data_IF_271372822618
#
_entry.id   IF_271372822618
#
_cell.length_a   1.000
_cell.length_b   1.000
_cell.length_c   1.000
_cell.angle_alpha   90.00
_cell.angle_beta   90.00
_cell.angle_gamma   90.00
#
_symmetry.space_group_name_H-M   'P 1'
#
loop_
_entity.id
_entity.type
_entity.pdbx_description
1 polymer ?
#
# COMPACT_ATOMS: atom_id res chain seq x y z
N UNK A 1 44.67 -14.91 -27.45
CA UNK A 1 43.91 -13.66 -28.16
C UNK A 1 44.91 -12.90 -29.46
N UNK A 2 46.08 -12.59 -29.27
CA UNK A 2 47.00 -11.91 -29.76
C UNK A 2 47.34 -13.00 -31.23
N UNK A 3 47.43 -14.51 -31.46
CA UNK A 3 47.15 -15.51 -32.38
C UNK A 3 45.89 -15.49 -33.42
N UNK A 4 44.77 -14.75 -32.77
CA UNK A 4 43.50 -15.49 -33.44
C UNK A 4 42.97 -13.64 -33.63
N UNK A 5 42.88 -12.79 -32.92
CA UNK A 5 42.77 -11.26 -32.87
C UNK A 5 43.84 -10.25 -32.86
N UNK A 6 44.63 -10.29 -34.08
CA UNK A 6 46.03 -9.77 -33.71
C UNK A 6 45.27 -8.02 -33.94
N UNK A 7 44.22 -7.55 -34.38
CA UNK A 7 43.46 -6.41 -34.55
C UNK A 7 42.62 -5.98 -33.07
N UNK A 8 42.76 -7.02 -32.50
CA UNK A 8 42.29 -6.70 -30.90
C UNK A 8 40.67 -6.38 -30.73
N UNK A 9 40.01 -6.56 -32.40
CA UNK A 9 38.28 -6.11 -32.38
C UNK A 9 37.26 -7.07 -31.90
N UNK A 10 37.79 -8.27 -31.75
CA UNK A 10 37.23 -9.11 -31.18
C UNK A 10 36.65 -8.82 -29.20
N UNK A 11 35.69 -8.97 -28.95
CA UNK A 11 35.64 -8.33 -27.47
C UNK A 11 36.83 -7.83 -26.59
N UNK A 12 37.25 -6.66 -27.02
CA UNK A 12 38.21 -5.79 -26.85
C UNK A 12 38.18 -5.65 -25.16
N UNK A 13 38.92 -5.72 -23.95
CA UNK A 13 39.36 -5.37 -22.47
C UNK A 13 37.55 -6.14 -21.82
N UNK A 14 37.85 -7.73 -22.65
CA UNK A 14 36.74 -8.39 -21.76
C UNK A 14 37.33 -9.10 -20.50
N UNK A 15 38.53 -10.13 -20.79
CA UNK A 15 39.05 -11.31 -20.57
C UNK A 15 40.67 -10.80 -20.21
N UNK A 16 41.26 -10.29 -21.25
CA UNK A 16 42.64 -9.60 -21.54
C UNK A 16 42.61 -7.95 -21.13
N UNK A 17 43.36 -7.27 -20.72
CA UNK A 17 43.45 -5.87 -20.83
C UNK A 17 42.24 -5.07 -20.10
N UNK A 18 41.67 -5.88 -19.09
CA UNK A 18 40.32 -5.10 -18.69
C UNK A 18 40.72 -3.82 -17.81
N UNK A 19 39.65 -2.81 -18.08
CA UNK A 19 39.65 -1.67 -17.25
C UNK A 19 39.49 -1.71 -15.82
N UNK A 20 39.71 -1.15 -14.91
CA UNK A 20 39.48 -1.03 -13.68
C UNK A 20 38.32 -1.65 -12.97
N UNK A 21 37.92 -2.35 -12.03
CA UNK A 21 35.97 -2.53 -11.84
C UNK A 21 35.37 -1.27 -11.73
N UNK A 22 35.82 0.00 -11.20
CA UNK A 22 35.36 1.31 -10.99
C UNK A 22 35.70 1.80 -12.10
N UNK A 23 36.32 1.43 -13.49
CA UNK A 23 35.65 2.57 -14.86
C UNK A 23 34.70 2.06 -15.33
N UNK A 24 34.26 3.03 -16.25
CA UNK A 24 33.30 2.48 -17.39
C UNK A 24 31.58 2.53 -16.28
N UNK A 25 31.89 2.62 -14.81
CA UNK A 25 30.24 2.49 -14.59
C UNK A 25 29.47 3.24 -15.38
N UNK A 26 27.92 2.57 -14.81
CA UNK A 26 27.03 3.08 -15.87
C UNK A 26 26.76 4.88 -15.49
N UNK A 27 27.21 4.99 -14.14
CA UNK A 27 26.74 6.32 -13.18
C UNK A 27 28.17 7.50 -13.30
N UNK A 28 29.31 7.01 -13.17
CA UNK A 28 30.16 7.43 -13.17
C UNK A 28 31.22 7.63 -11.94
N UNK A 29 31.70 8.61 -11.59
CA UNK A 29 32.39 8.77 -10.56
C UNK A 29 32.22 9.64 -10.08
N UNK A 30 31.85 10.55 -10.98
CA UNK A 30 30.88 11.53 -9.79
C UNK A 30 29.33 11.71 -9.27
N UNK A 31 28.73 9.97 -9.34
CA UNK A 31 27.57 9.71 -9.27
C UNK A 31 26.85 10.31 -7.78
N UNK A 32 26.08 10.90 -7.60
CA UNK A 32 25.60 11.55 -6.62
C UNK A 32 24.09 11.54 -6.64
N UNK A 33 23.44 11.35 -5.31
CA UNK A 33 21.77 11.44 -5.70
C UNK A 33 21.75 12.35 -4.39
N UNK A 34 20.60 13.45 -4.51
CA UNK A 34 19.62 14.15 -4.08
C UNK A 34 19.06 13.13 -2.87
N UNK A 35 19.72 13.52 -1.59
CA UNK A 35 18.97 13.66 -0.32
C UNK A 35 18.12 14.00 0.42
N UNK A 36 16.57 13.32 0.53
CA UNK A 36 15.33 13.16 0.55
C UNK A 36 14.89 13.21 1.90
N UNK A 37 14.55 14.12 2.91
CA UNK A 37 13.99 13.66 3.85
C UNK A 37 12.41 12.91 3.77
N UNK A 38 12.52 11.72 4.64
CA UNK A 38 11.30 10.87 3.79
C UNK A 38 10.70 11.19 5.40
N UNK A 39 9.13 10.95 5.21
CA UNK A 39 8.43 10.45 5.94
C UNK A 39 7.92 9.10 6.40
N UNK A 40 7.81 7.98 5.47
CA UNK A 40 8.35 7.16 5.33
C UNK A 40 9.95 6.41 6.49
N UNK A 41 9.79 4.87 6.82
CA UNK A 41 11.18 4.45 7.23
C UNK A 41 11.55 3.92 6.05
N UNK A 42 13.21 4.74 5.15
CA UNK A 42 13.75 3.77 4.85
C UNK A 42 15.48 3.18 5.08
N UNK A 43 15.21 3.26 6.24
CA UNK A 43 16.51 2.49 6.58
C UNK A 43 17.35 1.64 6.40
N UNK A 44 16.22 0.37 5.54
CA UNK A 44 16.21 -0.86 5.35
C UNK A 44 16.64 -0.96 3.94
N UNK A 45 16.51 -0.14 3.54
CA UNK A 45 16.87 0.39 2.34
C UNK A 45 18.06 1.83 1.90
N UNK A 46 18.59 1.94 3.04
CA UNK A 46 19.58 2.65 3.34
C UNK A 46 19.15 4.52 2.92
N UNK A 47 18.04 4.52 1.88
CA UNK A 47 17.55 6.13 1.46
C UNK A 47 16.69 5.62 0.47
N UNK A 48 15.78 6.90 0.47
CA UNK A 48 14.91 6.89 -0.55
C UNK A 48 15.69 6.41 -2.16
N UNK A 49 16.62 7.35 -2.28
CA UNK A 49 17.25 7.51 -3.39
C UNK A 49 18.05 5.61 -3.58
N UNK A 50 18.50 5.15 -2.93
CA UNK A 50 18.91 3.67 -2.73
C UNK A 50 17.32 2.84 -3.07
N UNK A 51 16.47 3.37 -2.09
CA UNK A 51 15.21 2.22 -2.67
C UNK A 51 14.78 2.22 -3.69
N UNK A 52 14.88 3.43 -4.94
CA UNK A 52 14.79 3.81 -6.12
C UNK A 52 15.47 2.61 -6.96
N UNK A 53 16.95 2.68 -6.46
CA UNK A 53 17.79 2.67 -7.14
C UNK A 53 18.21 0.79 -6.94
N UNK A 54 17.56 0.38 -6.04
CA UNK A 54 17.29 -1.15 -6.05
C UNK A 54 16.90 -1.98 -7.90
N UNK A 55 16.30 -1.20 -8.65
CA UNK A 55 15.99 -1.48 -9.66
C UNK A 55 17.09 -1.47 -10.56
N UNK A 56 17.42 -2.75 -10.69
CA UNK A 56 18.48 -3.19 -11.83
C UNK A 56 18.25 -3.61 -12.82
N UNK A 57 17.49 -3.08 -13.79
CA UNK A 57 16.75 -3.39 -14.60
C UNK A 57 16.49 -4.18 -15.55
N UNK A 58 15.98 -5.48 -14.63
CA UNK A 58 16.17 -6.47 -15.45
C UNK A 58 15.00 -6.77 -15.99
N UNK A 59 13.49 -6.44 -16.19
CA UNK A 59 12.48 -6.06 -16.40
C UNK A 59 11.28 -6.98 -16.42
N UNK A 60 11.40 -7.42 -15.12
CA UNK A 60 10.33 -8.86 -15.04
C UNK A 60 8.97 -8.39 -14.76
N UNK A 61 9.26 -6.55 -14.38
CA UNK A 61 7.78 -5.79 -14.50
C UNK A 61 6.83 -5.46 -15.68
N UNK A 62 7.70 -6.58 -16.66
CA UNK A 62 6.74 -6.41 -18.29
C UNK A 62 6.34 -7.78 -18.63
N UNK A 63 5.67 -8.46 -18.04
CA UNK A 63 5.36 -9.37 -18.18
C UNK A 63 4.23 -9.50 -18.57
N UNK A 64 3.38 -9.97 -19.69
CA UNK A 64 1.82 -9.78 -19.72
C UNK A 64 1.12 -10.98 -19.90
N UNK A 65 1.68 -12.17 -19.51
CA UNK A 65 0.87 -13.71 -19.91
C UNK A 65 1.09 -14.38 -18.43
N UNK A 66 1.91 -13.55 -17.59
CA UNK A 66 2.20 -14.90 -16.26
C UNK A 66 2.18 -13.40 -14.84
N UNK A 67 1.67 -13.98 -14.06
CA UNK A 67 2.40 -13.21 -12.32
C UNK A 67 1.16 -11.75 -12.67
N UNK A 68 0.96 -11.05 -11.43
CA UNK A 68 0.14 -9.94 -11.23
C UNK A 68 1.27 -8.46 -11.73
N UNK A 69 2.87 -8.52 -11.47
CA UNK A 69 3.42 -7.32 -11.89
C UNK A 69 3.65 -7.71 -13.40
N UNK A 70 3.34 -5.69 -13.70
CA UNK A 70 2.73 -4.83 -13.42
C UNK A 70 1.46 -4.69 -13.55
N UNK A 71 0.60 -4.28 -13.30
CA UNK A 71 -0.80 -4.46 -13.88
C UNK A 71 -0.80 -3.27 -14.78
N UNK A 72 -0.28 -2.38 -14.81
CA UNK A 72 -0.67 -0.81 -15.19
C UNK A 72 0.32 -0.91 -16.74
N UNK A 73 1.18 -1.76 -16.63
CA UNK A 73 1.57 -2.07 -17.85
C UNK A 73 1.16 -3.13 -18.80
N UNK A 74 0.42 -4.08 -18.31
CA UNK A 74 0.26 -5.28 -18.92
C UNK A 74 -1.87 -4.09 -19.56
N UNK A 75 -2.26 -2.99 -19.15
CA UNK A 75 -2.98 -2.72 -19.57
C UNK A 75 -2.47 -1.86 -20.49
N UNK A 76 -1.61 -0.55 -20.28
CA UNK A 76 -1.46 0.11 -21.25
C UNK A 76 0.08 -0.61 -22.48
N UNK A 77 0.63 -1.20 -22.03
CA UNK A 77 2.42 -1.77 -22.78
C UNK A 77 2.94 -0.52 -23.07
N UNK A 78 3.02 0.87 -21.98
CA UNK A 78 4.01 1.82 -22.01
C UNK A 78 5.10 1.36 -20.96
N UNK A 79 6.22 1.75 -21.19
CA UNK A 79 7.23 1.38 -19.92
C UNK A 79 7.35 2.48 -19.05
N UNK A 80 6.51 3.57 -19.24
CA UNK A 80 6.62 4.66 -18.23
C UNK A 80 6.00 3.83 -16.93
N UNK A 81 4.74 2.89 -16.99
CA UNK A 81 3.33 2.34 -16.29
C UNK A 81 4.61 1.06 -16.01
N UNK A 82 5.55 0.73 -16.09
CA UNK A 82 6.29 -0.50 -15.13
C UNK A 82 6.97 -0.11 -13.74
N UNK A 83 7.47 -0.91 -13.07
CA UNK A 83 8.02 -0.70 -12.10
C UNK A 83 9.26 0.11 -12.28
N UNK A 84 10.18 -0.63 -13.67
CA UNK A 84 11.28 -0.41 -13.77
C UNK A 84 11.48 1.49 -14.49
N UNK A 85 10.39 1.96 -15.19
CA UNK A 85 10.20 2.53 -16.03
C UNK A 85 9.92 4.37 -14.78
N UNK A 86 9.01 3.96 -13.64
CA UNK A 86 9.10 4.77 -12.80
C UNK A 86 10.46 5.09 -12.12
N UNK A 87 11.07 3.87 -11.49
CA UNK A 87 12.23 3.47 -10.84
C UNK A 87 13.27 4.39 -11.75
N UNK A 88 13.48 4.64 -13.19
CA UNK A 88 13.95 5.29 -13.58
C UNK A 88 14.34 6.78 -13.75
N UNK A 89 12.54 6.74 -14.25
CA UNK A 89 11.82 8.40 -13.83
C UNK A 89 12.73 9.21 -12.99
N UNK A 90 12.53 8.46 -11.39
CA UNK A 90 12.86 8.88 -10.71
C UNK A 90 14.36 9.04 -10.03
N UNK A 91 15.67 8.33 -10.66
CA UNK A 91 16.66 7.86 -10.54
C UNK A 91 16.70 9.02 -11.23
N UNK A 92 16.56 9.52 -12.62
CA UNK A 92 16.92 10.78 -13.70
C UNK A 92 17.07 11.91 -12.68
N UNK A 93 15.80 11.75 -11.79
CA UNK A 93 15.82 13.44 -11.01
C UNK A 93 16.88 13.24 -10.21
N UNK A 94 16.72 11.98 -9.01
CA UNK A 94 17.61 12.16 -8.01
C UNK A 94 19.28 11.73 -8.15
N UNK A 95 19.63 11.84 -9.21
CA UNK A 95 20.91 11.62 -9.72
C UNK A 95 20.97 12.88 -10.22
N UNK A 96 20.25 13.99 -10.83
CA UNK A 96 21.10 15.34 -11.55
C UNK A 96 21.07 15.42 -12.41
N UNK A 97 20.27 13.96 -13.50
CA UNK A 97 20.40 13.90 -14.89
C UNK A 97 19.38 14.23 -15.23
N UNK A 98 18.16 14.51 -14.72
CA UNK A 98 17.06 15.92 -15.21
C UNK A 98 17.15 16.79 -14.10
N UNK A 99 16.52 18.07 -14.07
CA UNK A 99 16.54 19.44 -13.17
C UNK A 99 15.56 18.72 -11.93
N UNK A 100 16.51 19.07 -11.06
CA UNK A 100 15.32 19.07 -9.65
C UNK A 100 13.77 18.95 -9.69
N UNK A 101 13.43 19.88 -9.97
CA UNK A 101 12.03 20.56 -10.20
C UNK A 101 11.45 19.60 -11.04
N UNK A 102 11.60 18.71 -11.69
CA UNK A 102 11.60 18.02 -12.52
C UNK A 102 10.49 16.91 -11.36
N UNK A 103 11.18 16.65 -10.35
CA UNK A 103 10.81 16.07 -9.44
C UNK A 103 9.04 16.31 -9.35
N UNK A 104 8.71 17.04 -8.75
CA UNK A 104 7.43 18.36 -8.83
C UNK A 104 6.52 18.39 -10.15
N UNK A 105 7.02 17.98 -11.40
CA UNK A 105 6.57 18.21 -12.64
C UNK A 105 5.49 17.63 -12.62
N UNK A 106 4.22 17.54 -13.04
CA UNK A 106 3.22 17.07 -13.91
C UNK A 106 3.46 15.55 -14.21
N UNK A 107 4.61 15.77 -15.82
CA UNK A 107 5.15 14.33 -15.88
C UNK A 107 5.40 13.15 -15.33
N UNK A 108 6.56 13.68 -13.89
CA UNK A 108 7.04 12.44 -13.16
C UNK A 108 5.15 11.97 -12.31
N UNK A 109 4.14 13.25 -12.21
CA UNK A 109 3.53 12.72 -11.36
C UNK A 109 2.32 12.00 -12.63
N UNK A 110 2.58 11.85 -13.87
CA UNK A 110 1.73 10.89 -14.84
C UNK A 110 2.38 9.81 -14.90
N UNK A 111 3.38 9.85 -14.81
CA UNK A 111 4.57 8.40 -14.54
C UNK A 111 3.75 7.58 -13.53
N UNK A 112 4.25 8.15 -12.20
CA UNK A 112 4.03 7.90 -11.19
C UNK A 112 1.92 7.44 -10.99
N UNK A 113 1.10 8.31 -11.61
CA UNK A 113 -0.27 7.99 -11.31
C UNK A 113 -0.97 6.75 -11.28
N UNK A 114 -0.38 5.93 -12.37
CA UNK A 114 -1.27 4.59 -12.77
C UNK A 114 -0.66 3.59 -11.93
N UNK A 115 0.37 3.87 -11.10
CA UNK A 115 0.65 2.31 -10.08
C UNK A 115 -0.45 2.50 -9.29
N UNK A 116 -0.94 1.04 -8.58
CA UNK A 116 -2.07 0.75 -8.29
C UNK A 116 -1.86 0.59 -7.16
N UNK A 117 -0.44 0.29 -6.44
CA UNK A 117 -0.12 0.67 -5.27
C UNK A 117 -0.44 -1.28 -4.60
N UNK A 118 -0.16 -1.99 -5.44
CA UNK A 118 -0.59 -3.41 -5.23
C UNK A 118 0.57 -4.30 -4.83
N UNK A 119 1.08 -3.92 -4.57
CA UNK A 119 2.73 -4.33 -3.45
C UNK A 119 3.56 -5.79 -4.51
N UNK A 120 2.63 -6.32 -5.77
CA UNK A 120 3.32 -7.12 -6.34
C UNK A 120 4.37 -7.23 -6.76
N UNK A 121 5.10 -5.89 -6.47
CA UNK A 121 6.89 -5.87 -6.95
C UNK A 121 7.68 -6.32 -5.93
N UNK A 122 6.90 -6.09 -4.86
CA UNK A 122 7.78 -6.84 -3.58
C UNK A 122 8.07 -7.78 -3.92
N UNK A 123 6.99 -9.02 -4.36
CA UNK A 123 7.03 -10.60 -4.58
C UNK A 123 7.58 -10.92 -5.62
N UNK A 124 7.40 -10.14 -7.19
CA UNK A 124 7.57 -10.90 -8.14
C UNK A 124 8.90 -10.30 -8.78
N UNK A 125 9.28 -8.95 -8.24
CA UNK A 125 10.67 -8.30 -8.39
C UNK A 125 11.65 -9.51 -8.04
N UNK A 126 12.85 -9.79 -9.14
CA UNK A 126 14.30 -9.95 -7.87
C UNK A 126 14.85 -9.15 -7.38
N UNK A 127 14.85 -8.32 -7.28
CA UNK A 127 15.08 -7.24 -6.88
C UNK A 127 14.12 -6.04 -5.54
N UNK A 128 13.62 -6.84 -5.45
CA UNK A 128 12.34 -6.18 -4.38
C UNK A 128 11.61 -4.98 -4.33
N UNK A 129 12.02 -4.13 -5.02
CA UNK A 129 11.91 -3.09 -5.17
C UNK A 129 10.45 -2.56 -5.08
N UNK A 130 9.85 -1.84 -3.88
CA UNK A 130 8.81 -1.87 -3.68
C UNK A 130 8.29 -0.25 -4.26
N UNK A 131 7.83 -0.04 -5.16
CA UNK A 131 7.02 0.89 -6.19
C UNK A 131 6.38 1.33 -5.22
N UNK A 132 5.16 0.80 -4.54
CA UNK A 132 4.16 0.90 -4.08
C UNK A 132 4.58 1.96 -2.75
N UNK A 133 5.77 1.71 -1.83
CA UNK A 133 6.19 3.06 -0.75
C UNK A 133 6.61 3.84 -1.61
N UNK A 134 7.89 3.56 -2.38
CA UNK A 134 8.14 4.96 -2.92
C UNK A 134 7.51 5.95 -3.68
N UNK A 135 6.22 5.54 -4.32
CA UNK A 135 4.93 6.10 -4.85
C UNK A 135 4.65 6.97 -3.86
N UNK A 136 4.06 6.11 -2.25
CA UNK A 136 3.65 6.98 -1.42
C UNK A 136 4.41 8.21 -0.72
N UNK A 137 5.35 7.86 -0.77
CA UNK A 137 6.89 8.71 -0.39
C UNK A 137 6.59 10.05 -1.14
N UNK A 138 6.66 9.70 -2.59
CA UNK A 138 6.61 10.70 -3.63
C UNK A 138 5.28 11.57 -3.55
N UNK A 139 4.56 11.10 -3.27
CA UNK A 139 3.17 11.63 -3.14
C UNK A 139 3.10 12.73 -2.16
N UNK A 140 3.13 12.03 -1.07
CA UNK A 140 3.74 12.74 0.59
C UNK A 140 4.61 14.31 0.35
N UNK A 141 5.95 14.08 -0.69
CA UNK A 141 6.91 15.23 -0.76
C UNK A 141 6.15 16.27 -2.02
N UNK A 142 5.41 15.34 -2.96
CA UNK A 142 4.48 16.35 -4.10
C UNK A 142 3.79 17.22 -3.08
N UNK A 143 2.77 16.68 -2.63
CA UNK A 143 1.90 17.81 -1.94
C UNK A 143 2.51 18.59 -0.45
N UNK A 144 4.20 18.75 -0.72
CA UNK A 144 4.84 19.62 0.13
C UNK A 144 4.35 21.14 -0.62
N UNK A 145 4.57 21.10 -1.96
CA UNK A 145 4.84 22.24 -2.48
C UNK A 145 3.49 22.41 -3.67
N UNK A 146 2.46 21.35 -3.60
CA UNK A 146 1.21 21.57 -5.14
C UNK A 146 0.18 20.99 -3.60
N UNK A 147 -1.07 21.81 -4.15
CA UNK A 147 -2.49 21.66 -3.69
C UNK A 147 -2.94 19.70 -3.67
N UNK A 148 -3.58 19.24 -2.57
CA UNK A 148 -4.13 18.03 -2.31
C UNK A 148 -5.24 18.33 -3.15
N UNK A 149 -5.58 17.46 -4.41
CA UNK A 149 -6.63 17.38 -5.05
C UNK A 149 -8.21 16.81 -4.22
N UNK A 150 -9.24 17.49 -4.41
CA UNK A 150 -10.12 17.69 -3.72
C UNK A 150 -10.87 15.66 -3.29
N UNK A 151 -10.71 14.68 -4.35
CA UNK A 151 -11.21 13.51 -4.93
C UNK A 151 -10.08 12.73 -3.49
N UNK A 152 -8.50 13.20 -3.45
CA UNK A 152 -7.80 12.50 -2.66
C UNK A 152 -8.25 12.55 -1.29
N UNK A 153 -8.51 14.20 -0.88
CA UNK A 153 -9.05 14.28 0.99
C UNK A 153 -10.88 13.49 0.71
N UNK A 154 -11.70 13.39 0.05
CA UNK A 154 -12.36 12.57 -0.14
C UNK A 154 -12.44 11.16 -0.08
N UNK A 155 -11.78 10.03 -0.56
CA UNK A 155 -11.36 8.84 -0.77
C UNK A 155 -10.34 8.74 0.63
N UNK A 156 -9.62 9.65 1.18
CA UNK A 156 -8.85 9.32 2.81
C UNK A 156 -9.51 9.57 3.75
N UNK A 157 -10.88 10.45 3.65
CA UNK A 157 -11.91 10.28 4.80
C UNK A 157 -12.80 9.55 4.54
N UNK A 158 -12.87 8.62 4.16
CA UNK A 158 -14.26 7.70 3.53
C UNK A 158 -14.79 6.67 4.88
N UNK A 159 -13.77 6.62 5.91
CA UNK A 159 -14.16 6.25 6.97
C UNK A 159 -14.60 7.45 7.55
N UNK A 160 -14.88 8.32 7.91
CA UNK A 160 -15.42 9.76 8.39
C UNK A 160 -16.85 9.77 7.98
N UNK A 161 -16.40 9.95 6.47
CA UNK A 161 -17.70 10.10 6.05
C UNK A 161 -19.29 9.06 6.01
N UNK A 162 -18.71 7.87 5.83
CA UNK A 162 -18.91 6.48 5.65
C UNK A 162 -20.20 6.85 7.52
N UNK A 163 -19.03 7.21 8.75
CA UNK A 163 -19.50 6.66 10.00
C UNK A 163 -20.69 8.22 9.64
N UNK A 164 -20.35 9.24 9.41
CA UNK A 164 -21.41 9.95 9.29
C UNK A 164 -22.72 9.96 8.70
N UNK A 165 -22.59 9.57 7.61
CA UNK A 165 -23.72 8.50 6.59
C UNK A 165 -25.03 7.59 7.03
N UNK A 166 -24.11 7.08 7.77
CA UNK A 166 -24.51 5.59 8.54
C UNK A 166 -25.72 5.62 8.71
N UNK A 167 -26.06 6.67 10.06
CA UNK A 167 -27.06 6.72 10.35
C UNK A 167 -28.35 6.89 9.52
N UNK A 168 -27.73 7.77 8.69
CA UNK A 168 -29.10 8.66 7.58
C UNK A 168 -28.82 7.73 6.41
N UNK A 169 -28.70 6.12 6.36
CA UNK A 169 -28.31 5.55 4.98
C UNK A 169 -29.54 5.88 4.00
N UNK A 170 -30.39 5.37 4.16
CA UNK A 170 -31.55 5.18 2.96
C UNK A 170 -31.37 6.72 2.20
N UNK A 171 -31.50 8.19 2.96
CA UNK A 171 -31.34 9.31 2.11
C UNK A 171 -30.00 9.51 1.71
N UNK A 172 -28.62 9.45 2.70
CA UNK A 172 -27.57 9.30 2.10
C UNK A 172 -27.43 8.46 0.47
N UNK A 173 -27.87 7.13 0.47
CA UNK A 173 -27.53 6.58 -0.30
C UNK A 173 -28.69 6.87 -1.61
N UNK A 174 -29.89 7.71 -1.68
CA UNK A 174 -30.45 8.57 -2.68
C UNK A 174 -29.69 10.03 -3.28
N UNK A 175 -29.05 10.56 -2.41
CA UNK A 175 -28.87 11.65 -2.76
C UNK A 175 -27.66 11.41 -3.63
N UNK A 176 -26.19 10.93 -2.42
CA UNK A 176 -25.36 10.54 -3.52
C UNK A 176 -25.13 10.02 -4.63
N UNK A 177 -26.57 8.97 -4.99
CA UNK A 177 -26.49 8.27 -6.23
C UNK A 177 -27.47 8.82 -7.24
N UNK A 178 -27.82 9.94 -6.78
CA UNK A 178 -28.88 10.41 -7.87
C UNK A 178 -27.72 11.10 -9.08
N UNK A 179 -28.36 11.78 -9.92
CA UNK A 179 -27.79 11.73 -11.58
C UNK A 179 -27.18 13.76 -10.58
N UNK A 180 -28.02 14.45 -10.43
CA UNK A 180 -27.49 15.76 -10.26
C UNK A 180 -25.90 15.64 -9.49
N UNK A 181 -26.09 15.27 -8.32
CA UNK A 181 -25.01 14.78 -7.19
C UNK A 181 -23.98 14.33 -7.93
N UNK A 182 -24.16 13.03 -8.46
CA UNK A 182 -22.88 12.61 -9.81
C UNK A 182 -22.25 13.84 -10.43
N UNK A 183 -22.85 13.99 -10.76
CA UNK A 183 -22.85 15.16 -11.88
C UNK A 183 -22.00 16.81 -11.35
N UNK A 184 -22.49 16.52 -10.01
CA UNK A 184 -21.58 18.20 -9.23
C UNK A 184 -19.93 17.20 -9.23
N UNK A 185 -20.51 15.99 -7.80
CA UNK A 185 -19.40 14.83 -7.89
C UNK A 185 -17.80 15.10 -9.01
N UNK A 186 -18.76 14.69 -10.58
CA UNK A 186 -17.88 14.70 -11.43
C UNK A 186 -16.80 16.03 -11.58
N UNK A 187 -17.57 17.24 -11.73
CA UNK A 187 -17.46 18.36 -11.90
C UNK A 187 -16.25 18.95 -11.08
N UNK A 188 -16.63 18.73 -9.76
CA UNK A 188 -15.99 19.27 -8.43
C UNK A 188 -14.94 18.51 -7.75
N UNK A 189 -14.78 17.20 -7.98
CA UNK A 189 -14.08 16.10 -7.40
C UNK A 189 -13.05 15.04 -8.44
N UNK A 190 -13.77 15.35 -9.72
CA UNK A 190 -13.44 14.01 -10.34
C UNK A 190 -13.95 12.58 -10.33
N UNK A 191 -14.74 12.56 -9.97
CA UNK A 191 -15.08 11.02 -9.65
C UNK A 191 -16.16 10.90 -10.68
N UNK A 192 -15.80 10.00 -11.65
CA UNK A 192 -16.45 9.65 -12.82
C UNK A 192 -18.13 9.53 -12.73
N UNK A 193 -19.39 10.09 -13.43
CA UNK A 193 -20.30 10.16 -13.19
C UNK A 193 -21.01 8.34 -13.00
N UNK A 194 -20.71 7.54 -13.92
CA UNK A 194 -20.47 6.60 -14.20
C UNK A 194 -20.53 4.96 -13.05
N UNK A 195 -19.98 5.95 -12.24
CA UNK A 195 -19.58 5.07 -11.08
C UNK A 195 -20.20 5.87 -9.31
N UNK A 196 -21.23 4.69 -9.28
CA UNK A 196 -21.91 5.44 -7.74
C UNK A 196 -21.20 4.84 -6.74
N UNK A 197 -21.80 5.74 -5.64
CA UNK A 197 -21.13 5.98 -4.52
C UNK A 197 -21.36 4.58 -3.83
N UNK A 198 -20.63 3.68 -3.18
CA UNK A 198 -20.63 2.41 -2.20
C UNK A 198 -22.04 2.52 -1.62
N UNK A 199 -22.86 1.90 -1.06
CA UNK A 199 -23.89 1.97 -0.46
C UNK A 199 -23.35 2.00 0.81
N UNK A 200 -24.28 2.80 2.03
CA UNK A 200 -23.76 3.08 3.52
C UNK A 200 -25.02 2.17 4.03
N UNK A 201 -25.12 1.33 4.74
CA UNK A 201 -25.74 0.67 5.69
C UNK A 201 -26.32 1.29 6.83
N UNK A 202 -27.32 1.33 7.59
CA UNK A 202 -28.02 2.03 9.12
C UNK A 202 -27.46 0.67 10.00
N UNK A 203 -27.48 -0.58 9.83
CA UNK A 203 -27.14 -1.30 10.65
C UNK A 203 -25.68 -1.84 9.91
N UNK A 204 -24.68 -1.50 10.94
CA UNK A 204 -23.28 -1.63 11.17
C UNK A 204 -23.07 -2.53 11.29
N UNK A 205 -21.56 -3.05 11.05
CA UNK A 205 -20.88 -4.75 11.26
C UNK A 205 -20.93 -4.67 12.95
N UNK A 206 -20.40 -3.27 13.41
CA UNK A 206 -20.38 -3.21 15.11
C UNK A 206 -21.59 -3.02 15.53
N UNK A 207 -22.80 -2.34 15.03
CA UNK A 207 -23.89 -2.09 15.53
C UNK A 207 -24.63 -3.76 15.58
N UNK A 208 -24.82 -4.52 14.84
CA UNK A 208 -25.08 -6.19 14.93
C UNK A 208 -23.78 -6.87 16.08
N UNK A 209 -22.66 -6.79 15.91
CA UNK A 209 -22.09 -7.26 16.96
C UNK A 209 -21.73 -6.48 18.46
N UNK A 210 -22.55 -5.73 18.54
CA UNK A 210 -23.00 -5.10 20.21
C UNK A 210 -24.23 -5.77 20.69
N UNK A 211 -24.72 -6.52 19.19
CA UNK A 211 -25.97 -7.37 20.05
C UNK A 211 -25.82 -8.80 19.86
N UNK A 212 -24.45 -9.42 19.09
CA UNK A 212 -24.50 -10.55 18.98
C UNK A 212 -24.11 -11.46 20.48
N UNK A 213 -24.64 -12.58 20.48
CA UNK A 213 -24.26 -13.69 22.07
C UNK A 213 -23.10 -14.68 21.22
N UNK A 214 -21.92 -14.46 21.85
CA UNK A 214 -20.63 -15.28 21.32
C UNK A 214 -21.52 -16.79 21.39
N UNK A 215 -21.02 -17.48 20.38
CA UNK A 215 -21.29 -18.78 20.11
C UNK A 215 -20.29 -19.86 20.29
N UNK A 216 -19.39 -19.11 20.71
CA UNK A 216 -18.15 -20.19 20.43
C UNK A 216 -17.62 -20.86 22.42
N UNK A 217 -17.01 -21.87 22.37
CA UNK A 217 -16.67 -22.40 23.60
C UNK A 217 -15.54 -22.02 24.39
N UNK A 218 -14.88 -21.40 23.45
CA UNK A 218 -13.76 -20.27 24.06
C UNK A 218 -12.19 -21.33 24.01
N UNK A 219 -12.53 -22.54 23.34
CA UNK A 219 -11.39 -23.77 23.74
C UNK A 219 -10.51 -23.01 22.92
N UNK A 220 -10.03 -22.20 22.58
CA UNK A 220 -8.67 -21.78 21.64
C UNK A 220 -8.24 -20.16 21.97
N UNK A 221 -9.25 -19.81 22.65
CA UNK A 221 -8.35 -18.36 23.30
C UNK A 221 -9.06 -17.15 22.59
N UNK A 222 -8.67 -16.23 22.73
CA UNK A 222 -9.19 -14.67 21.75
C UNK A 222 -8.68 -14.29 20.95
N UNK A 223 -9.01 -13.96 19.70
CA UNK A 223 -9.13 -13.66 18.96
C UNK A 223 -9.58 -11.45 18.16
N UNK A 224 -8.41 -10.90 17.83
CA UNK A 224 -9.36 -9.43 17.50
C UNK A 224 -9.53 -9.47 16.44
N UNK A 225 -11.03 -9.50 15.90
CA UNK A 225 -11.12 -9.19 14.67
C UNK A 225 -10.93 -7.58 13.90
N UNK A 226 -10.42 -7.36 13.46
CA UNK A 226 -10.00 -6.22 13.25
C UNK A 226 -10.84 -5.45 11.38
N UNK A 227 -12.22 -5.42 12.32
CA UNK A 227 -12.83 -4.93 11.13
C UNK A 227 -12.60 -3.65 10.14
N UNK A 228 -12.44 -3.79 9.03
CA UNK A 228 -12.39 -2.65 8.47
C UNK A 228 -13.18 -1.68 7.66
N UNK A 229 -13.76 -0.43 7.35
CA UNK A 229 -14.62 0.51 7.15
C UNK A 229 -15.81 0.23 6.02
N UNK A 230 -15.14 -1.12 5.20
CA UNK A 230 -16.53 -1.05 4.01
C UNK A 230 -17.15 -2.57 5.03
N UNK A 231 -16.58 -3.73 5.43
CA UNK A 231 -16.86 -4.47 6.51
C UNK A 231 -18.52 -3.80 7.57
N UNK A 232 -17.81 -2.46 8.03
CA UNK A 232 -18.60 -2.16 8.76
C UNK A 232 -19.74 -1.16 7.95
N UNK A 233 -19.54 -0.29 7.28
CA UNK A 233 -20.13 0.58 6.84
C UNK A 233 -21.27 -0.08 5.89
N UNK A 234 -20.66 -0.94 5.21
CA UNK A 234 -20.92 -1.41 3.20
C UNK A 234 -21.78 -3.03 3.18
N UNK A 235 -20.93 -3.43 3.99
CA UNK A 235 -20.74 -5.06 3.74
C UNK A 235 -21.38 -6.06 5.13
N UNK A 236 -21.48 -5.31 6.02
CA UNK A 236 -21.78 -5.97 7.58
C UNK A 236 -21.69 -7.83 7.32
N UNK A 237 -22.46 -8.11 5.96
CA UNK A 237 -22.47 -9.31 6.01
C UNK A 237 -20.93 -10.22 6.33
N UNK A 238 -20.02 -9.82 5.59
CA UNK A 238 -18.99 -10.04 5.50
C UNK A 238 -18.10 -10.33 7.16
N UNK A 239 -18.54 -9.01 8.17
CA UNK A 239 -18.35 -9.25 9.01
C UNK A 239 -19.16 -10.16 10.07
N UNK A 240 -20.15 -10.17 9.92
CA UNK A 240 -21.15 -11.60 10.56
C UNK A 240 -20.64 -12.79 10.12
N UNK A 241 -20.38 -13.08 8.96
CA UNK A 241 -19.93 -13.96 8.51
C UNK A 241 -18.10 -14.92 8.85
N UNK A 242 -17.04 -13.98 8.85
CA UNK A 242 -15.94 -13.79 9.62
C UNK A 242 -16.41 -14.26 11.20
N UNK A 243 -17.29 -13.29 12.20
CA UNK A 243 -16.67 -13.65 13.46
C UNK A 243 -18.05 -15.08 13.64
N UNK A 244 -19.10 -15.40 12.91
CA UNK A 244 -19.46 -17.21 13.23
C UNK A 244 -18.61 -18.06 12.85
N UNK A 245 -17.29 -18.17 11.63
CA UNK A 245 -16.44 -18.69 11.53
C UNK A 245 -15.52 -19.21 12.36
N UNK A 246 -14.64 -17.61 13.13
CA UNK A 246 -13.79 -17.79 13.71
C UNK A 246 -14.49 -18.35 15.10
N UNK A 247 -15.69 -18.30 15.62
CA UNK A 247 -16.38 -18.40 16.61
C UNK A 247 -17.10 -20.43 16.58
N UNK A 248 -16.87 -21.07 15.55
CA UNK A 248 -17.32 -22.28 15.06
C UNK A 248 -16.04 -23.20 15.16
N UNK A 249 -14.47 -22.31 14.78
CA UNK A 249 -13.54 -23.01 15.27
C UNK A 249 -12.82 -22.87 16.44
N UNK A 250 -14.00 -22.12 17.36
CA UNK A 250 -13.55 -22.00 19.00
C UNK A 250 -12.51 -21.02 19.46
N UNK A 251 -12.82 -20.02 18.64
CA UNK A 251 -12.20 -18.85 19.24
C UNK A 251 -12.97 -17.79 19.35
N UNK A 252 -12.75 -17.11 20.98
CA UNK A 252 -13.93 -15.75 21.32
C UNK A 252 -13.16 -14.61 20.79
N UNK A 253 -14.20 -14.32 19.91
CA UNK A 253 -14.20 -12.97 19.37
C UNK A 253 -14.09 -11.79 19.76
N UNK A 254 -13.28 -10.53 19.47
CA UNK A 254 -13.13 -9.59 20.09
C UNK A 254 -13.43 -8.16 18.98
N UNK A 255 -14.21 -7.51 19.07
CA UNK A 255 -13.98 -6.10 17.94
C UNK A 255 -13.74 -4.78 18.81
N UNK A 256 -12.45 -3.77 18.69
CA UNK A 256 -12.53 -3.22 19.09
C UNK A 256 -13.30 -1.85 18.66
N UNK A 257 -14.17 -0.85 19.26
CA UNK A 257 -15.62 -0.01 18.83
C UNK A 257 -14.52 1.24 18.45
N UNK A 258 -12.93 1.35 19.26
CA UNK A 258 -12.45 2.62 18.93
C UNK A 258 -11.46 2.73 17.93
N UNK A 259 -10.99 1.45 17.40
CA UNK A 259 -10.34 1.54 16.49
C UNK A 259 -10.83 2.56 15.05
N UNK A 260 -9.06 3.37 14.79
CA UNK A 260 -9.29 3.79 13.47
C UNK A 260 -9.08 3.33 11.98
N UNK A 261 -9.77 3.85 11.07
CA UNK A 261 -9.12 3.47 9.92
C UNK A 261 -7.65 2.85 9.63
N UNK A 262 -7.57 1.48 8.88
CA UNK A 262 -5.94 1.05 8.29
C UNK A 262 -5.09 2.50 7.90
N UNK A 263 -5.72 3.53 7.51
CA UNK A 263 -5.15 4.44 7.11
C UNK A 263 -4.75 4.13 5.55
N UNK A 264 -5.06 3.20 4.56
CA UNK A 264 -4.59 2.71 3.47
C UNK A 264 -5.33 3.72 2.67
N UNK A 265 -6.68 4.22 2.95
CA UNK A 265 -6.88 5.46 1.49
C UNK A 265 -5.82 6.67 1.89
N UNK A 266 -5.38 6.77 3.20
CA UNK A 266 -4.71 8.00 3.59
C UNK A 266 -3.27 7.95 2.56
N UNK A 267 -2.77 6.45 2.97
CA UNK A 267 -1.16 5.67 2.29
C UNK A 267 -1.35 6.01 1.29
N UNK A 268 -2.02 5.62 -0.04
CA UNK A 268 -2.63 5.84 -0.96
C UNK A 268 -2.67 7.28 -1.98
N UNK A 269 -2.53 7.82 -0.85
CA UNK A 269 -2.75 9.35 -1.92
C UNK A 269 -1.88 10.18 -1.07
N UNK A 270 -0.87 9.53 -0.26
CA UNK A 270 0.13 10.03 0.11
C UNK A 270 0.52 11.51 1.41
N UNK A 271 -0.95 11.31 2.14
CA UNK A 271 -1.85 11.73 3.57
C UNK A 271 -1.06 11.20 4.40
N UNK A 272 0.36 10.99 4.56
CA UNK A 272 0.98 10.28 5.58
C UNK A 272 0.98 10.56 6.39
N UNK A 273 0.93 12.18 7.05
CA UNK A 273 0.82 12.17 8.35
C UNK A 273 -0.28 11.32 9.29
N UNK A 274 -1.51 11.77 8.54
CA UNK A 274 -2.92 11.72 9.17
C UNK A 274 -2.76 10.57 8.87
N UNK A 275 -2.00 9.37 8.01
CA UNK A 275 -2.28 7.85 8.47
C UNK A 275 -1.32 7.31 9.43
N UNK A 276 0.10 7.94 9.74
CA UNK A 276 0.77 7.87 11.07
C UNK A 276 0.12 8.36 12.06
N UNK A 277 -0.81 8.99 12.08
CA UNK A 277 -1.81 9.21 13.62
C UNK A 277 -3.12 8.05 13.68
N UNK A 278 -3.29 7.56 12.88
CA UNK A 278 -4.23 6.73 12.69
C UNK A 278 -3.28 4.99 13.27
N UNK A 279 -2.62 4.64 12.37
CA UNK A 279 -1.67 3.76 12.60
C UNK A 279 -1.36 3.74 14.51
N UNK A 280 -0.82 5.45 14.66
CA UNK A 280 -0.51 4.97 16.11
C UNK A 280 -1.26 4.66 17.16
N UNK A 281 -2.35 5.59 16.69
CA UNK A 281 -3.67 5.05 17.62
C UNK A 281 -4.56 3.45 17.35
N UNK A 282 -4.15 2.83 16.74
CA UNK A 282 -4.23 1.90 16.14
C UNK A 282 -3.43 0.27 17.16
N UNK A 283 -2.00 0.91 17.07
CA UNK A 283 -1.48 0.20 17.53
C UNK A 283 -1.21 0.23 19.04
N UNK A 284 -1.38 1.88 19.59
CA UNK A 284 -1.40 1.90 20.98
C UNK A 284 -2.83 1.22 21.79
N UNK A 285 -4.09 0.71 20.91
CA UNK A 285 -4.92 0.19 20.95
C UNK A 285 -5.26 -1.37 21.07
N UNK A 286 -4.04 -2.02 20.11
CA UNK A 286 -3.97 -3.36 19.81
C UNK A 286 -2.71 -3.60 20.89
N UNK A 287 -1.78 -3.25 21.16
CA UNK A 287 -0.70 -3.77 21.47
C UNK A 287 -0.94 -4.38 22.67
N UNK A 288 -1.97 -3.48 23.52
CA UNK A 288 -2.28 -5.02 24.65
C UNK A 288 -2.56 -6.18 24.64
N UNK A 289 -3.67 -6.60 23.68
CA UNK A 289 -3.96 -7.78 23.50
C UNK A 289 -2.53 -8.35 22.40
N UNK A 290 -2.16 -7.88 22.00
CA UNK A 290 -0.53 -8.50 21.30
C UNK A 290 0.55 -9.34 22.32
N UNK A 291 0.55 -8.23 23.62
CA UNK A 291 1.43 -8.71 25.07
C UNK A 291 0.60 -9.97 25.59
N UNK A 292 -0.77 -10.16 25.42
CA UNK A 292 -1.26 -11.47 25.59
C UNK A 292 -1.54 -12.82 24.62
N UNK A 293 -0.66 -12.60 23.82
CA UNK A 293 -0.54 -13.65 22.68
C UNK A 293 -1.72 -13.17 21.45
N UNK A 294 -2.58 -12.45 21.72
CA UNK A 294 -3.74 -12.60 21.04
C UNK A 294 -3.44 -11.78 19.64
N UNK A 295 -3.82 -12.90 18.60
CA UNK A 295 -3.78 -12.68 17.06
C UNK A 295 -5.20 -11.53 16.60
N UNK A 296 -4.34 -10.79 15.72
CA UNK A 296 -5.32 -10.03 14.97
C UNK A 296 -5.21 -10.10 13.19
N UNK A 297 -6.91 -10.28 13.52
CA UNK A 297 -7.71 -10.98 12.01
C UNK A 297 -8.11 -9.74 11.04
N UNK A 298 -7.34 -9.63 9.87
CA UNK A 298 -8.34 -8.99 8.92
C UNK A 298 -9.22 -9.88 7.87
N UNK A 299 -10.36 -9.64 7.42
CA UNK A 299 -10.72 -10.14 6.30
C UNK A 299 -10.14 -9.07 4.59
N UNK A 300 -9.85 -7.86 4.98
CA UNK A 300 -9.80 -7.36 3.55
C UNK A 300 -8.06 -7.10 3.66
N UNK A 301 -7.62 -7.50 2.48
CA UNK A 301 -5.77 -7.77 2.16
C UNK A 301 -5.39 -6.55 2.06
N UNK A 302 -5.98 -5.57 2.02
CA UNK A 302 -4.77 -4.36 1.65
C UNK A 302 -5.20 -3.56 2.88
N UNK A 303 -6.10 -3.80 3.74
CA UNK A 303 -5.94 -3.34 5.48
C UNK A 303 -4.83 -4.13 6.32
N UNK A 304 -5.02 -5.60 6.10
CA UNK A 304 -3.66 -6.45 6.32
C UNK A 304 -2.25 -5.59 6.01
N UNK A 305 -2.26 -5.67 4.87
CA UNK A 305 -0.84 -5.16 4.21
C UNK A 305 -0.92 -4.07 4.76
N UNK A 306 -1.80 -2.64 4.78
CA UNK A 306 -1.45 -1.76 5.45
C UNK A 306 -0.46 -2.10 7.23
N UNK A 307 -1.13 -2.62 7.72
CA UNK A 307 -0.85 -3.19 9.28
C UNK A 307 0.44 -3.83 9.35
N UNK A 308 0.90 -4.60 8.64
CA UNK A 308 2.12 -5.77 8.62
C UNK A 308 3.48 -4.96 7.65
N UNK A 309 2.89 -4.27 6.78
CA UNK A 309 4.36 -3.16 6.30
C UNK A 309 3.74 -1.85 6.22
N UNK A 310 2.58 -1.20 6.21
CA UNK A 310 2.93 0.46 6.20
C UNK A 310 3.02 1.03 8.03
N UNK A 311 2.51 0.03 8.42
CA UNK A 311 2.59 1.11 10.09
C UNK A 311 4.08 0.72 10.38
N UNK A 312 4.84 0.09 10.37
CA UNK A 312 6.41 0.02 10.89
C UNK A 312 6.94 1.13 10.10
N UNK A 313 7.08 1.27 9.06
CA UNK A 313 7.53 2.35 8.02
C UNK A 313 6.62 4.01 8.92
N UNK A 314 5.32 3.93 8.83
CA UNK A 314 5.03 5.13 9.05
C UNK A 314 5.12 5.42 10.48
N UNK A 315 5.47 4.34 11.73
CA UNK A 315 5.84 4.73 12.77
C UNK A 315 7.54 4.45 13.26
N UNK A 316 8.52 5.12 12.13
CA UNK A 316 9.83 4.88 11.84
C UNK A 316 10.52 3.75 13.01
N UNK A 317 9.80 2.14 11.90
CA UNK A 317 10.24 1.32 12.88
C UNK A 317 10.02 1.04 14.46
N UNK A 318 8.79 1.58 14.93
CA UNK A 318 8.19 1.45 16.18
C UNK A 318 8.19 0.09 16.71
N UNK A 319 9.05 -0.37 17.93
CA UNK A 319 9.02 -1.73 18.03
C UNK A 319 6.95 -2.31 18.74
N UNK A 320 6.61 -1.61 19.19
CA UNK A 320 5.48 -1.83 19.41
C UNK A 320 4.21 -2.11 18.32
N UNK A 321 4.61 -1.06 16.97
CA UNK A 321 3.99 -1.40 15.80
C UNK A 321 4.94 -2.63 14.62
N UNK A 322 5.92 -3.03 15.33
CA UNK A 322 6.42 -4.01 14.35
C UNK A 322 5.68 -5.55 15.32
N UNK A 323 5.94 -5.67 16.82
CA UNK A 323 5.04 -6.43 17.07
C UNK A 323 3.44 -6.92 17.11
N UNK A 324 2.85 -5.40 16.89
CA UNK A 324 1.68 -5.72 16.40
C UNK A 324 1.43 -6.24 14.74
N UNK A 325 2.55 -5.58 13.94
CA UNK A 325 2.25 -5.81 12.39
C UNK A 325 2.89 -7.53 12.49
N UNK A 326 3.64 -7.94 13.30
CA UNK A 326 3.83 -9.27 13.38
C UNK A 326 2.70 -10.70 13.67
N UNK A 327 1.53 -9.97 14.62
CA UNK A 327 0.17 -10.44 15.16
C UNK A 327 -0.80 -10.31 14.51
N UNK A 328 -0.46 -9.44 13.05
CA UNK A 328 -1.65 -9.84 11.85
C UNK A 328 -1.53 -10.72 11.16
N UNK A 329 -2.94 -11.16 10.62
CA UNK A 329 -2.75 -12.14 10.17
C UNK A 329 -4.25 -12.45 9.39
N UNK A 330 -4.19 -12.76 7.78
CA UNK A 330 -5.50 -12.79 7.04
C UNK A 330 -6.52 -13.97 7.82
N UNK A 331 -7.62 -14.15 7.43
CA UNK A 331 -9.03 -14.78 8.08
C UNK A 331 -8.16 -16.69 7.15
N UNK A 332 -7.86 -16.42 6.32
CA UNK A 332 -7.07 -17.14 5.17
C UNK A 332 -6.47 -17.73 5.66
N UNK A 333 -5.23 -17.72 6.40
CA UNK A 333 -3.94 -17.94 6.60
C UNK A 333 -4.17 -18.67 8.20
N UNK A 334 -5.12 -17.32 8.80
CA UNK A 334 -5.60 -18.32 10.77
C UNK A 334 -6.24 -19.46 10.03
N UNK A 335 -7.08 -19.41 9.07
CA UNK A 335 -8.12 -21.04 8.80
C UNK A 335 -6.67 -22.11 8.82
N UNK A 336 -6.16 -21.80 7.62
CA UNK A 336 -4.69 -23.04 7.43
C UNK A 336 -4.00 -23.04 8.78
N UNK A 337 -3.44 -22.50 9.40
CA UNK A 337 -2.92 -22.75 10.91
C UNK A 337 -3.40 -23.48 11.75
N UNK A 338 -5.24 -23.22 11.92
CA UNK A 338 -5.68 -23.83 12.51
C UNK A 338 -6.73 -25.42 12.25
N UNK A 339 -6.93 -25.30 11.34
CA UNK A 339 -7.31 -26.73 10.19
C UNK A 339 -6.36 -27.29 10.04
N UNK A 340 -5.40 -27.11 9.65
CA UNK A 340 -4.02 -27.88 8.89
C UNK A 340 -4.08 -27.96 7.63
N UNK A 341 -3.04 -28.69 6.69
CA UNK A 341 -3.33 -28.83 5.07
C UNK A 341 -4.09 -30.17 4.84
N UNK A 342 -5.44 -30.33 5.54
CA UNK A 342 -5.87 -31.82 5.57
C UNK A 342 -7.11 -31.40 4.41
#
# INVERSE_FOLDING_TARGET
KTAFDPSGIMNPGKIFDTPDIKENLRFGDTYRTIEIQTRLDFKKEGSFAAAVEMCNGVGACRKVHAGAMCPSYMATREEKHTTRGRANALRGVLSGSLPAESFSSKNMMDVLDLCLGCKSCISECPSNVDMAKIKYEYLYQYYKTRKIPLSSKLVADIHRMSSISAPVAPIANVVTRSLPVRLLFEKVAGFDRSRPSPKVVRNTFQKWFSKHKPQSTNSRGKIVLFHDTFMNFNHPTIGMSATRVLEALGFEVVVLNERKCCGRPMISKGLLDQAGENARHNVDLLYPHVQNGVKIVGCEASCVSAMTDDWPDLLNGDDKAKQVASSVVTIEELLVETTGDD
#
